data_IF_684410427696
#
_entry.id   IF_684410427696
#
_cell.length_a   1.000
_cell.length_b   1.000
_cell.length_c   1.000
_cell.angle_alpha   90.00
_cell.angle_beta   90.00
_cell.angle_gamma   90.00
#
_symmetry.space_group_name_H-M   'P 1'
#
loop_
_entity.id
_entity.type
_entity.pdbx_description
1 polymer ?
#
# COMPACT_ATOMS: atom_id res chain seq x y z
N UNK A 1 9.11 -3.71 5.81
CA UNK A 1 7.79 -2.58 6.10
C UNK A 1 8.05 -1.38 4.61
N UNK A 2 8.40 -0.87 4.93
CA UNK A 2 9.05 0.30 3.78
C UNK A 2 9.48 0.07 2.62
N UNK A 3 9.97 -0.82 2.20
CA UNK A 3 10.04 -1.86 0.71
C UNK A 3 8.93 -2.52 0.18
N UNK A 4 7.33 -2.33 1.02
CA UNK A 4 6.39 -2.56 0.68
C UNK A 4 5.52 -1.24 0.01
N UNK A 5 5.96 -0.41 0.78
CA UNK A 5 5.13 0.76 0.62
C UNK A 5 5.72 1.17 -0.32
N UNK A 6 7.31 1.35 -0.53
CA UNK A 6 7.62 2.14 -1.49
C UNK A 6 7.53 1.15 -3.12
N UNK A 7 7.51 0.05 -2.95
CA UNK A 7 7.36 -1.12 -3.92
C UNK A 7 6.08 -0.95 -4.65
N UNK A 8 5.39 -1.18 -4.03
CA UNK A 8 3.45 -0.42 -4.43
C UNK A 8 3.84 1.02 -4.96
N UNK A 9 3.87 2.50 -4.19
CA UNK A 9 4.26 3.48 -4.97
C UNK A 9 4.63 3.51 -6.01
N UNK A 10 6.05 2.51 -6.23
CA UNK A 10 6.73 2.68 -7.98
C UNK A 10 5.89 1.77 -8.72
N UNK A 11 5.51 0.40 -8.27
CA UNK A 11 4.79 0.05 -9.20
C UNK A 11 3.72 0.46 -10.02
N UNK A 12 2.50 1.23 -9.14
CA UNK A 12 1.54 1.97 -10.19
C UNK A 12 1.83 3.77 -10.08
N UNK A 13 2.81 4.32 -9.44
CA UNK A 13 3.35 5.50 -9.90
C UNK A 13 3.43 6.00 -11.59
N UNK A 14 4.32 5.11 -12.13
CA UNK A 14 4.63 5.09 -13.49
C UNK A 14 3.54 4.48 -14.75
N UNK A 15 2.15 3.64 -14.11
CA UNK A 15 1.61 2.92 -14.69
C UNK A 15 0.37 2.97 -15.30
N UNK A 16 -0.42 3.66 -15.80
CA UNK A 16 -1.55 4.53 -15.78
C UNK A 16 -2.22 3.04 -16.04
N UNK A 17 -2.48 1.87 -16.96
CA UNK A 17 -2.77 0.86 -16.91
C UNK A 17 -2.94 -0.15 -15.75
N UNK A 18 -1.97 -0.14 -14.69
CA UNK A 18 -1.91 -0.86 -13.60
C UNK A 18 -3.19 0.52 -12.36
N UNK A 19 -2.96 1.70 -12.55
CA UNK A 19 -3.52 2.33 -11.64
C UNK A 19 -5.20 2.20 -12.08
N UNK A 20 -5.68 2.00 -13.31
CA UNK A 20 -7.01 1.48 -14.39
C UNK A 20 -7.10 0.09 -13.19
N UNK A 21 -6.43 -0.57 -13.53
CA UNK A 21 -6.99 -1.94 -12.81
C UNK A 21 -7.09 -1.93 -11.29
N UNK A 22 -6.11 -1.30 -10.49
CA UNK A 22 -6.44 -1.13 -9.23
C UNK A 22 -7.75 -0.11 -8.84
N UNK A 23 -7.78 0.55 -9.22
CA UNK A 23 -9.21 1.33 -9.24
C UNK A 23 -10.54 0.49 -9.05
N UNK A 24 -10.35 -0.57 -10.56
CA UNK A 24 -11.09 -1.47 -10.45
C UNK A 24 -10.89 -2.18 -9.13
N UNK A 25 -10.31 -2.62 -9.00
CA UNK A 25 -10.20 -3.74 -7.63
C UNK A 25 -10.85 -2.82 -6.63
N UNK A 26 -11.03 -1.64 -6.21
CA UNK A 26 -10.94 -0.89 -5.03
C UNK A 26 -12.46 -0.71 -5.43
N UNK A 27 -13.22 -0.36 -6.64
CA UNK A 27 -14.61 -0.67 -6.91
C UNK A 27 -15.53 -2.26 -6.43
N UNK A 28 -14.23 -3.32 -7.08
CA UNK A 28 -14.88 -4.83 -6.53
C UNK A 28 -15.19 -5.01 -4.85
N UNK A 29 -14.24 -4.04 -4.12
CA UNK A 29 -13.94 -4.56 -3.00
C UNK A 29 -14.92 -3.21 -2.00
N UNK A 30 -15.54 -2.44 -3.01
CA UNK A 30 -16.61 -1.27 -2.42
C UNK A 30 -15.62 -0.46 -1.61
N UNK A 31 -14.57 -0.37 -1.65
CA UNK A 31 -13.64 0.74 -0.99
C UNK A 31 -13.55 1.61 -1.40
N UNK A 32 -13.57 3.02 -0.40
CA UNK A 32 -13.24 4.23 -1.36
C UNK A 32 -11.69 3.90 -2.23
N UNK A 33 -11.57 4.59 -3.44
CA UNK A 33 -10.31 4.07 -4.40
C UNK A 33 -8.90 5.58 -3.06
N UNK A 34 -8.37 4.54 -2.94
CA UNK A 34 -6.48 5.36 -2.34
C UNK A 34 -5.52 4.41 -2.82
N UNK A 35 -5.31 5.67 -4.13
CA UNK A 35 -4.06 4.97 -4.88
C UNK A 35 -2.96 5.37 -4.17
N UNK A 36 -2.19 4.59 -3.95
CA UNK A 36 -0.57 4.27 -3.35
C UNK A 36 -0.20 6.27 -3.20
N UNK A 37 0.16 6.18 -2.16
CA UNK A 37 0.80 7.61 -2.00
C UNK A 37 2.72 7.67 -1.69
N UNK A 38 3.21 8.83 -2.60
CA UNK A 38 4.52 8.78 -2.53
C UNK A 38 5.50 8.41 -1.44
N UNK A 39 6.06 7.61 -1.67
CA UNK A 39 6.95 7.59 -0.02
C UNK A 39 7.92 8.67 -0.18
N UNK A 40 7.93 9.35 0.30
CA UNK A 40 9.67 10.49 0.62
C UNK A 40 9.28 11.55 0.16
N UNK A 41 10.67 12.78 1.21
CA UNK A 41 10.66 13.78 0.94
C UNK A 41 11.22 14.41 2.70
N UNK A 42 10.77 15.49 2.78
CA UNK A 42 11.70 16.03 4.10
C UNK A 42 10.61 16.26 5.29
N UNK A 43 9.10 15.39 5.12
CA UNK A 43 8.19 15.47 5.88
C UNK A 43 8.23 13.63 6.32
N UNK A 44 8.82 13.13 6.81
CA UNK A 44 9.05 11.55 7.09
C UNK A 44 7.89 11.60 7.91
N UNK A 45 7.46 11.97 9.47
CA UNK A 45 6.73 11.20 10.27
C UNK A 45 4.97 11.80 9.93
N UNK A 46 4.85 12.75 8.98
CA UNK A 46 3.15 12.94 9.05
C UNK A 46 2.97 12.32 7.41
N UNK A 47 3.51 12.14 6.27
CA UNK A 47 3.36 11.38 5.02
C UNK A 47 3.69 9.70 5.45
N UNK A 48 4.63 9.05 6.44
CA UNK A 48 4.36 7.73 6.96
C UNK A 48 3.17 7.51 7.19
N UNK A 49 2.10 8.40 8.54
CA UNK A 49 1.59 8.30 8.99
C UNK A 49 0.24 8.39 7.59
N UNK A 50 0.53 8.83 7.03
CA UNK A 50 -0.56 8.90 5.00
C UNK A 50 -0.53 8.15 4.70
N UNK A 51 0.77 7.53 4.16
CA UNK A 51 0.97 6.22 3.53
C UNK A 51 0.09 4.77 4.18
N UNK A 52 0.60 5.16 5.43
CA UNK A 52 0.63 4.04 6.34
C UNK A 52 -1.16 3.53 6.50
N UNK A 53 -1.75 4.92 6.44
CA UNK A 53 -3.09 4.68 6.92
C UNK A 53 -3.66 4.27 5.39
N UNK A 54 -3.23 5.14 4.21
CA UNK A 54 -3.82 4.88 3.46
C UNK A 54 -4.05 3.25 2.58
N UNK A 55 -2.73 2.93 3.00
CA UNK A 55 -2.36 1.39 2.64
C UNK A 55 -3.39 0.23 3.29
N UNK A 56 -3.31 0.58 4.78
CA UNK A 56 -4.09 -0.06 5.35
C UNK A 56 -5.63 -0.26 5.34
N UNK A 57 -6.10 1.11 5.08
CA UNK A 57 -7.53 1.02 4.32
C UNK A 57 -7.73 0.84 3.32
N UNK A 58 -6.68 0.48 2.69
CA UNK A 58 -6.99 -0.01 0.85
C UNK A 58 -6.24 -1.37 1.05
N UNK A 59 -6.20 -2.02 1.86
CA UNK A 59 -5.00 -3.22 2.18
C UNK A 59 -5.20 -4.29 1.15
N UNK A 60 -6.75 -4.64 1.41
CA UNK A 60 -7.60 -5.76 0.38
C UNK A 60 -7.64 -5.46 -0.73
N UNK A 61 -7.76 -4.45 -1.28
CA UNK A 61 -7.85 -4.18 -2.85
C UNK A 61 -6.84 -4.57 -3.50
N UNK A 62 -5.73 -3.61 -2.60
CA UNK A 62 -4.64 -3.60 -3.32
C UNK A 62 -3.81 -4.95 -3.16
N UNK A 63 -3.99 -5.89 -2.48
CA UNK A 63 -3.55 -6.89 -1.95
C UNK A 63 -4.24 -7.78 -3.55
N UNK A 64 -5.62 -7.96 -3.41
CA UNK A 64 -5.98 -8.60 -4.15
C UNK A 64 -5.69 -8.58 -5.90
N UNK A 65 -5.48 -6.92 -6.02
CA UNK A 65 -4.73 -6.74 -7.17
C UNK A 65 -3.38 -7.14 -7.76
N UNK A 66 -2.46 -6.53 -6.21
CA UNK A 66 -1.13 -7.52 -6.72
C UNK A 66 -1.29 -9.21 -6.63
N UNK A 67 -2.02 -9.62 -6.25
CA UNK A 67 -2.33 -11.38 -6.39
C UNK A 67 -2.50 -11.24 -7.96
N UNK A 68 -3.82 -10.89 -8.74
CA UNK A 68 -4.02 -11.07 -10.05
C UNK A 68 -3.13 -10.41 -10.69
N UNK A 69 -1.93 -9.57 -10.35
CA UNK A 69 -1.45 -9.31 -11.52
C UNK A 69 0.46 -9.68 -11.56
N UNK A 70 0.23 -10.79 -9.96
CA UNK A 70 1.52 -11.71 -10.26
C UNK A 70 2.09 -12.10 -11.38
N UNK A 71 1.07 -12.61 -12.11
CA UNK A 71 1.14 -13.81 -13.19
C UNK A 71 1.43 -13.04 -14.30
N UNK A 72 1.92 -11.77 -14.24
CA UNK A 72 2.33 -10.85 -15.31
C UNK A 72 3.41 -9.93 -15.35
N UNK A 73 3.62 -9.62 -14.01
CA UNK A 73 4.80 -8.52 -13.42
C UNK A 73 5.04 -9.15 -12.03
N UNK A 74 6.82 -9.79 -12.34
CA UNK A 74 7.28 -10.61 -11.21
C UNK A 74 7.64 -9.52 -10.16
N UNK A 75 7.59 -7.96 -10.25
CA UNK A 75 7.44 -6.96 -9.32
C UNK A 75 6.12 -7.04 -8.49
N UNK A 76 5.14 -7.65 -9.00
CA UNK A 76 3.86 -7.43 -8.55
C UNK A 76 3.62 -8.88 -7.62
N UNK A 77 4.12 -10.16 -8.22
CA UNK A 77 4.23 -10.96 -7.40
C UNK A 77 5.55 -11.12 -5.61
N UNK A 78 6.05 -10.51 -5.85
CA UNK A 78 7.07 -9.98 -5.19
C UNK A 78 6.63 -9.55 -3.86
N UNK A 79 5.37 -8.31 -4.17
CA UNK A 79 4.66 -7.53 -3.51
C UNK A 79 3.78 -8.28 -2.65
N UNK A 80 2.90 -8.97 -3.37
CA UNK A 80 2.08 -10.06 -3.36
C UNK A 80 2.52 -10.91 -2.21
N UNK A 81 3.73 -11.74 -1.85
CA UNK A 81 4.17 -12.55 -1.45
C UNK A 81 4.66 -11.42 0.25
N UNK A 82 5.15 -10.41 0.01
CA UNK A 82 5.53 -9.31 1.30
C UNK A 82 4.59 -8.99 1.99
N UNK A 83 2.89 -8.66 0.89
CA UNK A 83 1.74 -8.37 1.52
C UNK A 83 1.37 -9.19 2.49
N UNK A 84 1.33 -10.65 1.85
CA UNK A 84 0.77 -11.72 2.35
C UNK A 84 1.76 -12.31 3.71
N UNK A 85 3.09 -11.63 3.67
CA UNK A 85 3.42 -11.83 5.04
C UNK A 85 3.03 -11.05 6.32
N UNK A 86 2.38 -12.12 7.01
CA UNK A 86 1.44 -11.62 8.11
C UNK A 86 2.25 -10.62 9.56
N UNK A 87 3.80 -10.95 9.78
CA UNK A 87 4.53 -10.09 10.62
C UNK A 87 4.96 -8.63 9.76
N UNK A 88 5.23 -8.70 8.66
CA UNK A 88 4.75 -7.42 8.43
C UNK A 88 3.65 -6.70 8.31
N UNK A 89 2.36 -7.37 8.18
CA UNK A 89 1.38 -6.69 8.61
C UNK A 89 0.55 -6.21 9.62
N UNK A 90 1.33 -7.53 10.66
CA UNK A 90 1.34 -6.78 11.85
C UNK A 90 2.33 -5.70 12.34
N UNK A 91 3.57 -5.54 11.84
CA UNK A 91 4.44 -4.66 12.35
C UNK A 91 3.45 -3.23 11.25
N UNK A 92 2.84 -3.11 10.19
CA UNK A 92 2.45 -2.38 9.66
C UNK A 92 1.32 -1.71 10.87
N UNK A 93 0.39 -2.26 11.48
CA UNK A 93 -0.44 -1.82 11.65
C UNK A 93 0.25 -1.46 13.17
N UNK A 94 1.11 -2.15 13.68
CA UNK A 94 1.93 -1.32 15.44
C UNK A 94 2.09 -0.17 15.07
N UNK A 95 2.92 0.26 13.82
CA UNK A 95 3.34 1.16 13.47
C UNK A 95 2.20 2.97 13.57
N UNK A 96 1.21 1.76 12.41
CA UNK A 96 -0.06 3.01 12.40
C UNK A 96 -0.50 3.44 13.89
N UNK A 97 -0.79 2.70 14.68
CA UNK A 97 -0.93 2.67 16.14
C UNK A 97 0.11 3.87 16.86
N UNK A 98 1.47 3.58 17.28
CA UNK A 98 2.52 4.36 17.44
C UNK A 98 1.93 6.03 16.61
N UNK A 99 2.05 6.13 14.92
CA UNK A 99 1.89 7.37 14.51
C UNK A 99 0.91 8.08 14.72
N UNK A 100 -0.04 6.87 15.45
CA UNK A 100 -1.71 7.88 15.64
C UNK A 100 -1.33 8.90 16.97
N UNK A 101 -0.78 7.78 18.04
CA UNK A 101 -0.35 8.50 19.01
C UNK A 101 1.17 9.76 19.18
N UNK A 102 1.24 9.60 17.91
CA UNK A 102 2.84 10.86 17.92
C UNK A 102 1.75 12.11 17.32
N UNK A 103 0.71 11.97 16.27
CA UNK A 103 0.14 13.15 16.07
C UNK A 103 -0.64 14.31 17.15
N UNK A 104 -0.85 13.41 18.07
CA UNK A 104 -1.46 13.88 19.56
C UNK A 104 -0.70 14.89 20.34
N UNK A 105 0.66 15.09 20.33
CA UNK A 105 1.51 15.48 20.79
C UNK A 105 2.20 16.84 19.49
#
# INVERSE_FOLDING_TARGET
MMTLLIGVDYLYRKSPKLKMRLKRSFEAHQTKVLLPTTVGGTRCLPQLSLVTNNFTRGYRAVRSHLESASHTQPKAEELAKLAADSNLLIYLLSLQVCLCHLKTI
#
